data_IF_737582780794
#
_entry.id   IF_737582780794
#
_cell.length_a   1.000
_cell.length_b   1.000
_cell.length_c   1.000
_cell.angle_alpha   90.00
_cell.angle_beta   90.00
_cell.angle_gamma   90.00
#
_symmetry.space_group_name_H-M   'P 1'
#
loop_
_entity.id
_entity.type
_entity.pdbx_description
1 polymer ?
#
# COMPACT_ATOMS: atom_id res chain seq x y z
N UNK A 1 4.06 19.32 7.49
CA UNK A 1 2.81 19.29 7.17
C UNK A 1 3.41 18.57 5.63
N UNK A 2 2.37 17.14 5.65
CA UNK A 2 2.87 16.09 4.06
C UNK A 2 2.42 17.13 2.62
N UNK A 3 2.95 17.45 1.89
CA UNK A 3 2.67 17.99 0.60
C UNK A 3 2.20 16.57 -0.50
N UNK A 4 1.67 17.47 -1.76
CA UNK A 4 1.39 15.98 -2.84
C UNK A 4 2.86 15.50 -3.16
N UNK A 5 3.62 16.25 -3.27
CA UNK A 5 4.93 15.42 -3.83
C UNK A 5 5.25 14.33 -2.52
N UNK A 6 5.51 14.97 -1.99
CA UNK A 6 5.76 13.65 -0.65
C UNK A 6 4.81 12.38 -0.21
N UNK A 7 3.49 12.51 -1.02
CA UNK A 7 2.85 11.22 -1.15
C UNK A 7 2.87 10.81 -2.81
N UNK A 8 3.41 12.17 -3.44
CA UNK A 8 3.81 10.96 -4.80
C UNK A 8 5.20 10.15 -4.39
N UNK A 9 5.91 10.59 -3.97
CA UNK A 9 7.25 9.86 -3.30
C UNK A 9 7.16 8.87 -2.53
N UNK A 10 6.53 8.99 -1.60
CA UNK A 10 5.97 7.76 -0.99
C UNK A 10 5.28 6.00 -1.71
N UNK A 11 4.11 6.75 -2.89
CA UNK A 11 3.40 5.85 -3.59
C UNK A 11 4.84 5.09 -5.06
N UNK A 12 5.50 6.12 -5.38
CA UNK A 12 6.13 5.41 -6.33
C UNK A 12 7.26 4.98 -5.57
N UNK A 13 7.78 4.71 -4.23
CA UNK A 13 8.38 4.06 -3.79
C UNK A 13 7.52 2.96 -3.20
N UNK A 14 6.22 2.66 -3.24
CA UNK A 14 5.69 1.59 -2.81
C UNK A 14 5.09 0.46 -4.14
N UNK A 15 5.13 1.45 -5.08
CA UNK A 15 4.64 1.23 -6.21
C UNK A 15 5.78 0.07 -6.93
N UNK A 16 7.14 1.01 -6.91
CA UNK A 16 8.29 0.20 -7.39
C UNK A 16 8.56 -1.19 -6.90
N UNK A 17 8.04 -0.99 -4.93
CA UNK A 17 8.75 -2.21 -4.45
C UNK A 17 7.65 -3.24 -4.45
N UNK A 18 5.87 -3.27 -4.96
CA UNK A 18 5.38 -3.96 -5.16
C UNK A 18 5.53 -4.64 -7.02
N UNK A 19 5.27 -3.76 -7.32
CA UNK A 19 5.88 -4.37 -9.06
C UNK A 19 7.33 -5.25 -9.13
N UNK A 20 8.22 -4.88 -7.96
CA UNK A 20 9.74 -5.49 -8.43
C UNK A 20 9.68 -6.81 -7.28
N UNK A 21 8.42 -6.65 -6.53
CA UNK A 21 8.74 -7.69 -5.48
C UNK A 21 9.62 -7.82 -4.24
N UNK A 22 9.46 -6.32 -4.19
CA UNK A 22 10.90 -6.05 -3.17
C UNK A 22 10.38 -5.69 -1.89
N UNK A 23 10.37 -6.56 -0.88
CA UNK A 23 9.95 -6.81 0.59
C UNK A 23 10.01 -5.81 1.76
N UNK A 24 11.66 -5.82 1.51
CA UNK A 24 13.20 -5.48 2.43
C UNK A 24 12.29 -3.63 1.99
N UNK A 25 11.66 -3.09 0.80
CA UNK A 25 11.35 -1.91 0.55
C UNK A 25 10.11 -1.30 1.10
N UNK A 26 9.10 -2.44 1.25
CA UNK A 26 7.81 -2.46 1.88
C UNK A 26 7.85 -2.55 3.20
N UNK A 27 8.55 -3.10 3.75
CA UNK A 27 8.69 -3.03 5.65
C UNK A 27 9.51 -2.14 5.88
N UNK A 28 9.99 -1.51 4.77
CA UNK A 28 11.19 0.10 5.31
C UNK A 28 9.80 1.44 5.12
N UNK A 29 8.87 1.21 4.55
CA UNK A 29 7.80 2.21 4.22
C UNK A 29 6.80 2.02 5.50
N UNK A 30 6.91 0.95 5.88
CA UNK A 30 5.90 0.93 7.20
C UNK A 30 6.51 0.42 8.45
N UNK A 31 7.79 1.07 8.72
CA UNK A 31 8.98 0.79 9.75
C UNK A 31 8.19 1.29 11.03
N UNK A 32 8.07 2.56 10.94
CA UNK A 32 6.91 3.59 11.59
C UNK A 32 5.78 3.16 11.94
N UNK A 33 5.19 2.80 11.25
CA UNK A 33 3.49 2.14 11.10
C UNK A 33 2.89 1.63 12.41
N UNK A 34 2.38 1.99 13.33
CA UNK A 34 1.83 1.80 14.63
C UNK A 34 0.30 1.00 13.73
N UNK A 35 -0.10 1.73 13.17
CA UNK A 35 -1.27 0.73 13.41
C UNK A 35 -1.82 0.48 11.12
N UNK A 36 -1.19 -1.02 11.17
CA UNK A 36 -2.07 -1.70 9.57
C UNK A 36 -2.82 -1.56 9.48
N UNK A 37 -3.79 -1.53 8.48
CA UNK A 37 -5.20 -2.03 8.10
C UNK A 37 -5.43 -2.78 7.22
N UNK A 38 -5.33 -3.72 6.77
CA UNK A 38 -4.99 -4.81 5.78
C UNK A 38 -6.62 -4.55 5.39
N UNK A 39 -7.01 -5.33 6.14
CA UNK A 39 -8.57 -5.72 5.83
C UNK A 39 -9.79 -4.90 7.02
N UNK A 40 -10.71 -4.11 6.77
CA UNK A 40 -11.30 -3.30 7.35
C UNK A 40 -12.26 -3.09 8.55
N UNK A 41 -12.69 -4.57 8.34
CA UNK A 41 -13.03 -5.29 9.51
C UNK A 41 -12.26 -6.06 10.67
N UNK A 42 -10.91 -6.17 10.51
CA UNK A 42 -10.06 -6.81 11.10
C UNK A 42 -9.22 -5.71 11.75
N UNK A 43 -8.86 -6.56 13.09
CA UNK A 43 -7.86 -5.67 14.35
C UNK A 43 -6.74 -5.20 12.91
N UNK A 44 -5.92 -4.19 13.96
CA UNK A 44 -4.66 -3.52 13.26
C UNK A 44 -3.32 -5.27 12.86
N UNK A 45 -3.13 -4.95 11.94
CA UNK A 45 -2.48 -6.28 10.87
C UNK A 45 -0.82 -6.08 12.03
N UNK A 46 -0.23 -7.40 12.65
CA UNK A 46 0.79 -6.80 12.71
C UNK A 46 2.06 -7.47 12.11
N UNK A 47 2.88 -6.66 12.22
CA UNK A 47 4.63 -7.01 11.65
C UNK A 47 4.48 -8.45 11.08
N UNK A 48 4.59 -9.48 11.85
CA UNK A 48 4.37 -10.75 11.29
C UNK A 48 3.82 -11.00 10.10
N UNK A 49 1.97 -10.57 10.60
CA UNK A 49 1.44 -10.86 9.12
C UNK A 49 1.58 -10.27 8.02
N UNK A 50 2.11 -8.68 8.31
CA UNK A 50 2.73 -8.15 7.11
C UNK A 50 3.70 -8.76 6.22
N UNK A 51 4.54 -9.45 6.87
CA UNK A 51 5.90 -10.44 6.40
C UNK A 51 4.92 -11.23 5.95
N UNK A 52 3.73 -12.03 6.27
CA UNK A 52 3.52 -13.05 5.76
C UNK A 52 2.99 -12.79 4.37
N UNK A 53 1.69 -11.52 4.29
CA UNK A 53 0.85 -11.15 3.18
C UNK A 53 2.06 -10.85 1.91
N UNK A 54 2.92 -10.45 2.24
CA UNK A 54 4.29 -9.82 1.20
C UNK A 54 5.19 -11.55 0.95
N UNK A 55 5.03 -12.42 1.54
CA UNK A 55 5.44 -13.88 1.10
C UNK A 55 4.75 -14.34 0.25
N UNK A 56 3.20 -14.16 0.07
CA UNK A 56 2.50 -14.26 -1.04
C UNK A 56 2.49 -13.92 -2.31
N UNK A 57 3.54 -12.76 -2.46
CA UNK A 57 3.65 -12.16 -3.96
C UNK A 57 4.24 -12.74 -4.56
N UNK A 58 5.46 -13.39 -4.48
CA UNK A 58 6.88 -14.23 -5.23
C UNK A 58 6.36 -15.06 -6.46
N UNK A 59 4.97 -15.42 -6.49
CA UNK A 59 4.15 -16.40 -6.68
C UNK A 59 3.24 -15.21 -8.61
N UNK A 60 3.29 -14.17 -8.42
CA UNK A 60 2.55 -13.10 -8.92
C UNK A 60 3.96 -12.57 -9.87
N UNK A 61 3.04 -12.54 -11.31
CA UNK A 61 3.68 -12.22 -12.46
C UNK A 61 2.64 -11.02 -12.52
N UNK A 62 3.08 -10.12 -13.94
CA UNK A 62 2.29 -9.54 -15.10
C UNK A 62 2.11 -7.99 -14.06
N UNK A 63 2.59 -7.68 -12.64
CA UNK A 63 1.90 -7.17 -11.79
C UNK A 63 2.16 -5.49 -12.07
N UNK A 64 0.91 -4.79 -12.46
CA UNK A 64 0.52 -3.29 -12.25
C UNK A 64 0.06 -2.64 -11.23
N UNK A 65 0.61 -1.81 -10.74
CA UNK A 65 -0.22 -0.54 -9.80
C UNK A 65 -0.41 0.76 -10.37
N UNK A 66 -1.25 1.33 -10.45
CA UNK A 66 -1.90 2.74 -10.62
C UNK A 66 -2.24 3.17 -9.78
N UNK A 67 -2.18 4.31 -9.28
CA UNK A 67 -2.51 5.52 -8.48
C UNK A 67 -3.32 6.95 -8.89
N UNK A 68 -4.07 7.38 -7.98
CA UNK A 68 -4.33 8.99 -8.18
C UNK A 68 -4.56 9.11 -6.33
N UNK A 69 -3.83 10.38 -6.31
CA UNK A 69 -3.98 11.14 -5.06
C UNK A 69 -5.49 11.98 -5.14
N UNK A 70 -6.71 11.73 -4.93
CA UNK A 70 -7.83 12.38 -4.45
C UNK A 70 -7.38 13.31 -3.86
N UNK A 71 -6.83 13.62 -2.32
CA UNK A 71 -6.90 14.58 -1.50
C UNK A 71 -5.87 14.25 -0.64
N UNK A 72 -5.42 15.70 0.40
CA UNK A 72 -4.40 15.39 1.69
C UNK A 72 -4.92 16.13 2.53
N UNK A 73 -5.54 15.91 3.78
CA UNK A 73 -6.52 16.66 4.50
C UNK A 73 -5.56 16.54 5.86
N UNK A 74 -5.25 17.44 6.79
CA UNK A 74 -4.35 17.17 7.79
C UNK A 74 -3.89 15.93 7.97
N UNK A 75 -2.79 15.65 7.54
CA UNK A 75 -1.43 14.97 7.02
C UNK A 75 -1.86 13.67 6.64
N UNK A 76 -3.39 13.23 6.24
CA UNK A 76 -3.89 12.13 5.50
C UNK A 76 -4.10 12.24 4.29
N UNK A 77 -3.62 11.03 3.85
CA UNK A 77 -3.75 11.25 1.65
C UNK A 77 -4.79 10.02 1.75
N UNK A 78 -5.61 10.36 1.15
CA UNK A 78 -6.75 9.49 0.19
C UNK A 78 -6.39 9.41 -1.29
N UNK A 79 -6.15 7.69 -1.35
CA UNK A 79 -5.28 7.66 -2.97
C UNK A 79 -6.17 6.30 -3.37
N UNK A 80 -6.76 6.80 -4.40
CA UNK A 80 -7.26 5.38 -5.11
C UNK A 80 -6.37 5.10 -5.69
N UNK A 81 -6.43 3.56 -5.89
CA UNK A 81 -5.43 2.53 -6.63
C UNK A 81 -6.17 1.14 -7.53
N UNK A 82 -5.47 1.19 -8.63
CA UNK A 82 -5.95 -0.33 -9.41
C UNK A 82 -4.82 -0.58 -9.46
N UNK A 83 -4.93 -2.66 -9.01
CA UNK A 83 -3.31 -3.37 -9.12
C UNK A 83 -4.27 -4.55 -10.19
N UNK A 84 -3.29 -4.96 -10.61
CA UNK A 84 -3.93 -6.02 -11.60
C UNK A 84 -2.24 -6.81 -11.32
N UNK A 85 -3.04 -8.18 -11.23
CA UNK A 85 -1.55 -9.57 -11.82
C UNK A 85 -1.97 -10.30 -12.17
N UNK A 86 -1.39 -11.28 -12.39
CA UNK A 86 -1.32 -13.07 -13.02
C UNK A 86 -1.08 -14.12 -12.06
N UNK A 87 -1.78 -14.81 -11.37
CA UNK A 87 -1.42 -16.07 -10.70
C UNK A 87 -2.13 -17.61 -11.38
N UNK A 88 -1.33 -18.02 -11.29
CA UNK A 88 -1.47 -19.97 -11.85
C UNK A 88 -2.89 -19.38 -13.51
N UNK A 89 -1.85 -18.93 -14.05
CA UNK A 89 -2.75 -17.97 -15.59
C UNK A 89 -4.14 -17.27 -14.94
N UNK A 90 -4.41 -17.41 -14.11
CA UNK A 90 -5.41 -16.58 -14.21
C UNK A 90 -5.31 -14.24 -13.67
N UNK A 91 -5.72 -13.88 -14.70
CA UNK A 91 -5.69 -12.20 -14.44
C UNK A 91 -6.75 -11.82 -13.33
N UNK A 92 -6.28 -10.93 -12.21
CA UNK A 92 -6.99 -10.83 -11.09
C UNK A 92 -6.98 -9.17 -11.29
N UNK A 93 -7.84 -8.31 -11.10
CA UNK A 93 -7.96 -6.91 -10.63
C UNK A 93 -8.35 -6.26 -9.55
N UNK A 94 -8.04 -5.57 -8.95
CA UNK A 94 -8.57 -4.81 -7.92
C UNK A 94 -8.20 -3.39 -7.98
N UNK A 95 -9.72 -2.82 -7.23
CA UNK A 95 -9.71 -1.13 -7.17
C UNK A 95 -10.16 -1.22 -5.99
N UNK A 96 -9.10 -0.06 -5.50
CA UNK A 96 -9.26 0.10 -3.69
C UNK A 96 -8.79 1.65 -3.81
N UNK A 97 -8.54 2.31 -2.17
CA UNK A 97 -8.39 3.07 -1.53
C UNK A 97 -7.31 3.10 -0.51
N UNK A 98 -6.47 3.77 -0.42
CA UNK A 98 -5.22 3.68 0.41
C UNK A 98 -5.88 5.22 1.50
N UNK A 99 -5.82 4.55 2.64
CA UNK A 99 -6.01 6.50 3.59
C UNK A 99 -4.60 6.08 4.64
N UNK A 100 -3.58 6.88 3.79
CA UNK A 100 -2.17 6.86 5.02
C UNK A 100 -2.11 8.45 5.63
N UNK A 101 -2.21 8.27 6.60
CA UNK A 101 -1.59 9.09 7.63
C UNK A 101 0.27 9.30 8.01
N UNK A 102 0.29 10.52 7.83
CA UNK A 102 2.04 10.86 7.82
C UNK A 102 2.37 11.35 9.15
N UNK A 103 3.28 11.61 9.49
CA UNK A 103 3.96 12.32 11.09
C UNK A 103 4.45 13.16 10.29
N UNK A 104 5.61 14.48 10.55
CA UNK A 104 5.80 15.30 10.52
C UNK A 104 7.35 15.15 9.68
N UNK A 105 7.67 13.92 10.03
CA UNK A 105 8.94 13.37 9.20
C UNK A 105 9.06 12.68 7.93
N UNK A 106 7.41 12.82 7.64
CA UNK A 106 6.78 12.29 6.67
C UNK A 106 6.87 10.68 6.05
N UNK A 107 7.11 10.17 7.62
CA UNK A 107 6.89 8.53 7.66
C UNK A 107 5.45 8.09 7.76
N UNK A 108 5.19 6.77 7.49
CA UNK A 108 3.50 6.47 7.51
C UNK A 108 3.47 6.01 8.91
N UNK A 109 2.46 6.33 9.28
CA UNK A 109 2.52 6.24 10.78
C UNK A 109 1.03 5.65 11.03
N UNK A 110 -0.24 5.53 10.43
CA UNK A 110 -1.18 4.81 10.34
C UNK A 110 -1.45 4.35 8.89
N UNK A 111 -1.95 3.01 8.34
CA UNK A 111 -2.28 2.48 6.99
C UNK A 111 -3.76 1.91 7.17
N UNK A 112 -4.55 2.33 6.10
CA UNK A 112 -5.60 1.67 5.84
C UNK A 112 -6.36 1.34 4.33
N UNK A 113 -6.89 0.39 4.25
CA UNK A 113 -7.00 0.09 2.82
C UNK A 113 -8.23 -0.38 2.81
N UNK A 114 -9.07 -0.53 1.72
CA UNK A 114 -10.41 -0.86 0.80
C UNK A 114 -10.21 -1.21 -0.34
N UNK A 115 -10.95 -2.41 -0.87
CA UNK A 115 -10.60 -2.87 -2.03
C UNK A 115 -11.87 -3.65 -1.98
N UNK A 116 -11.99 -4.15 -3.60
CA UNK A 116 -12.50 -4.85 -4.29
C UNK A 116 -11.81 -5.69 -5.29
N UNK A 117 -12.06 -7.14 -5.39
CA UNK A 117 -11.55 -8.17 -6.73
C UNK A 117 -12.44 -8.38 -7.29
N UNK A 118 -12.37 -7.97 -8.94
CA UNK A 118 -13.27 -8.28 -9.59
C UNK A 118 -13.00 -10.48 -10.30
#
# INVERSE_FOLDING_TARGET
MITKNDVVKWMEEFKNAWVNKNKDSVLSLFSKTKNYYERPFKSATTKEEIQSYWNDIDNLTDITLDYEIYTIENGVAFIHWVNKYTYQDKRYHLDGVFVVKFDDSKNCVEFRQWWFMK
#
